data_IF_506771673163
#
_entry.id   IF_506771673163
#
_cell.length_a   1.000
_cell.length_b   1.000
_cell.length_c   1.000
_cell.angle_alpha   90.00
_cell.angle_beta   90.00
_cell.angle_gamma   90.00
#
_symmetry.space_group_name_H-M   'P 1'
#
loop_
_entity.id
_entity.type
_entity.pdbx_description
1 polymer ?
#
# COMPACT_ATOMS: atom_id res chain seq x y z
N UNK A 1 -19.68 -1.36 -7.31
CA UNK A 1 -18.93 -2.40 -7.03
C UNK A 1 -17.30 -2.19 -7.73
N UNK A 2 -16.41 -1.77 -7.83
CA UNK A 2 -15.08 -1.98 -8.53
C UNK A 2 -14.60 -3.68 -8.21
N UNK A 3 -14.28 -4.35 -9.08
CA UNK A 3 -13.26 -5.68 -8.94
C UNK A 3 -12.12 -4.86 -9.09
N UNK A 4 -10.88 -5.90 -8.24
CA UNK A 4 -9.63 -5.63 -8.38
C UNK A 4 -8.86 -7.17 -8.24
N UNK A 5 -8.27 -7.07 -9.29
CA UNK A 5 -7.36 -8.09 -9.22
C UNK A 5 -6.31 -8.19 -8.59
N UNK A 6 -5.60 -9.56 -8.20
CA UNK A 6 -4.27 -9.77 -7.40
C UNK A 6 -3.41 -9.02 -8.22
N UNK A 7 -2.81 -9.00 -9.29
CA UNK A 7 -1.96 -8.58 -10.54
C UNK A 7 -2.27 -6.77 -10.72
N UNK A 8 -3.18 -6.21 -10.50
CA UNK A 8 -3.67 -5.14 -10.64
C UNK A 8 -4.03 -3.64 -9.17
N UNK A 9 -3.38 -2.61 -9.83
CA UNK A 9 -3.55 -1.42 -8.93
C UNK A 9 -4.24 -0.71 -9.16
N UNK A 10 -5.58 -0.14 -8.61
CA UNK A 10 -6.60 0.85 -8.61
C UNK A 10 -5.50 2.20 -7.86
N UNK A 11 -5.64 3.03 -9.22
CA UNK A 11 -5.35 4.49 -9.19
C UNK A 11 -6.61 5.42 -8.43
N UNK A 12 -6.55 6.11 -7.63
CA UNK A 12 -7.55 7.01 -7.00
C UNK A 12 -7.07 8.33 -7.82
N UNK A 13 -7.20 9.21 -8.46
CA UNK A 13 -6.59 10.39 -8.31
C UNK A 13 -7.72 11.83 -8.05
N UNK A 14 -7.27 12.55 -7.15
CA UNK A 14 -7.86 13.44 -7.13
C UNK A 14 -6.99 15.29 -7.41
N UNK A 15 -7.60 16.28 -7.07
CA UNK A 15 -6.90 17.23 -7.12
C UNK A 15 -5.68 17.21 -7.07
N UNK A 16 -5.66 16.94 -5.81
CA UNK A 16 -4.06 17.48 -5.04
C UNK A 16 -3.28 16.17 -4.58
N UNK A 17 -4.08 15.23 -4.76
CA UNK A 17 -3.32 13.75 -4.12
C UNK A 17 -3.48 12.71 -5.15
N UNK A 18 -2.95 11.42 -4.65
CA UNK A 18 -3.52 10.21 -5.46
C UNK A 18 -3.45 9.12 -4.47
N UNK A 19 -4.35 8.14 -4.78
CA UNK A 19 -4.10 6.95 -3.77
C UNK A 19 -3.79 6.03 -4.92
N UNK A 20 -3.03 4.93 -4.15
CA UNK A 20 -2.74 3.52 -4.79
C UNK A 20 -3.29 2.78 -4.12
N UNK A 21 -4.19 1.61 -4.81
CA UNK A 21 -4.86 0.38 -3.52
C UNK A 21 -4.18 -0.57 -4.79
N UNK A 22 -3.93 -2.02 -3.77
CA UNK A 22 -3.47 -3.04 -4.36
C UNK A 22 -3.76 -4.03 -2.96
N UNK A 23 -4.65 -5.32 -3.71
CA UNK A 23 -4.84 -6.87 -2.81
C UNK A 23 -3.35 -6.77 -1.91
N UNK A 24 -3.55 -7.22 -1.08
CA UNK A 24 -2.41 -7.89 -0.15
C UNK A 24 -2.06 -9.15 -0.85
N UNK A 25 -2.89 -9.84 -0.95
CA UNK A 25 -2.49 -11.42 -2.45
C UNK A 25 -2.34 -12.39 -1.84
N UNK A 26 -1.86 -12.38 -0.59
CA UNK A 26 -1.17 -13.62 0.25
C UNK A 26 -1.66 -12.92 1.86
N UNK A 27 -1.70 -13.96 3.03
CA UNK A 27 -1.80 -14.21 3.97
C UNK A 27 -0.44 -13.64 5.17
N UNK A 28 0.09 -12.61 5.13
CA UNK A 28 0.78 -11.57 6.09
C UNK A 28 0.62 -11.28 7.30
N UNK A 29 1.10 -11.25 8.14
CA UNK A 29 1.80 -9.96 9.08
C UNK A 29 2.46 -8.67 9.06
N UNK A 30 2.38 -7.56 9.40
CA UNK A 30 3.00 -6.59 9.44
C UNK A 30 3.19 -6.22 10.86
N UNK A 31 4.76 -6.25 11.50
CA UNK A 31 4.63 -5.45 12.62
C UNK A 31 5.13 -4.35 12.37
N UNK A 32 3.91 -3.42 13.19
CA UNK A 32 4.27 -2.01 13.52
C UNK A 32 4.97 -1.56 14.45
N UNK A 33 6.01 -1.04 14.77
CA UNK A 33 6.88 -0.57 16.11
C UNK A 33 6.67 1.23 16.06
N UNK A 34 5.90 0.97 17.05
CA UNK A 34 5.61 2.63 17.78
C UNK A 34 6.14 3.30 19.15
N UNK A 35 6.02 4.43 19.61
CA UNK A 35 6.88 4.41 20.65
C UNK A 35 6.06 3.95 22.13
N UNK A 36 4.50 3.48 22.15
CA UNK A 36 3.66 2.67 22.71
C UNK A 36 4.25 1.65 23.04
N UNK A 37 5.10 0.56 21.83
CA UNK A 37 4.85 -0.77 21.88
C UNK A 37 4.67 -0.88 20.39
N UNK A 38 4.70 -2.42 20.26
CA UNK A 38 4.60 -3.07 19.01
C UNK A 38 3.10 -3.65 18.49
N UNK A 39 2.74 -3.17 17.66
CA UNK A 39 1.48 -4.28 17.08
C UNK A 39 1.76 -4.78 15.83
N UNK A 40 0.69 -5.95 15.74
CA UNK A 40 1.02 -6.98 14.67
C UNK A 40 -0.57 -6.29 13.64
N UNK A 41 -0.41 -6.47 12.70
CA UNK A 41 -1.39 -6.05 11.59
C UNK A 41 -2.00 -7.34 10.27
N UNK A 42 -2.73 -8.50 11.03
CA UNK A 42 -2.55 -9.29 10.17
C UNK A 42 -3.74 -9.08 8.60
N UNK A 43 -2.96 -10.00 7.82
CA UNK A 43 -3.65 -9.10 6.64
C UNK A 43 -3.67 -10.58 5.79
N UNK A 44 -5.44 -10.65 5.46
CA UNK A 44 -5.97 -11.84 4.66
C UNK A 44 -5.94 -11.57 2.85
N UNK A 45 -5.86 -12.12 1.95
CA UNK A 45 -5.50 -11.81 0.54
C UNK A 45 -6.29 -10.94 -0.04
N UNK A 46 -7.74 -10.76 0.29
CA UNK A 46 -7.78 -9.93 -0.69
C UNK A 46 -8.11 -8.52 0.87
N UNK A 47 -7.79 -8.53 2.02
CA UNK A 47 -7.41 -7.35 2.37
C UNK A 47 -6.53 -6.37 1.41
N UNK A 48 -6.56 -4.41 1.51
CA UNK A 48 -6.06 -3.87 1.02
C UNK A 48 -5.19 -3.04 1.56
N UNK A 49 -4.19 -3.19 0.85
CA UNK A 49 -2.93 -1.97 0.95
C UNK A 49 -3.02 -0.89 0.05
N UNK A 50 -3.17 0.36 1.31
CA UNK A 50 -3.37 1.80 0.30
C UNK A 50 -2.00 2.46 1.15
N UNK A 51 -1.55 3.35 -0.07
CA UNK A 51 -0.37 4.50 -0.10
C UNK A 51 -1.15 5.89 -0.57
N UNK A 52 -0.77 6.64 -0.13
CA UNK A 52 -1.12 7.83 -0.56
C UNK A 52 -0.28 9.31 -0.93
N UNK A 53 -0.22 9.84 -1.68
CA UNK A 53 0.74 10.79 -1.79
C UNK A 53 -0.20 12.14 -2.40
N UNK A 54 1.15 13.29 -2.22
CA UNK A 54 0.20 14.39 -2.59
C UNK A 54 0.76 14.95 -3.85
N UNK A 55 0.03 15.55 -4.66
CA UNK A 55 -0.04 15.49 -6.15
C UNK A 55 -0.38 14.60 -7.01
N UNK A 56 -0.35 14.77 -8.18
CA UNK A 56 -0.65 14.18 -9.37
C UNK A 56 0.08 12.94 -10.55
N UNK A 57 -0.61 12.20 -11.19
CA UNK A 57 0.69 12.25 -12.51
C UNK A 57 1.63 11.24 -12.49
N UNK A 58 2.08 10.95 -13.39
CA UNK A 58 2.80 9.61 -14.01
C UNK A 58 4.16 9.32 -12.58
N UNK A 59 4.78 10.42 -12.38
CA UNK A 59 5.63 10.12 -11.14
C UNK A 59 5.04 9.66 -9.87
N UNK A 60 3.96 10.23 -9.43
CA UNK A 60 3.38 9.93 -8.45
C UNK A 60 3.11 8.62 -8.11
N UNK A 61 2.03 8.41 -9.53
CA UNK A 61 1.54 7.16 -9.52
C UNK A 61 3.26 6.05 -9.72
N UNK A 62 4.29 5.93 -10.13
CA UNK A 62 5.19 5.45 -10.17
C UNK A 62 5.87 5.13 -8.76
N UNK A 63 5.98 6.65 -7.88
CA UNK A 63 6.02 6.57 -6.48
C UNK A 63 5.09 5.28 -6.06
N UNK A 64 4.15 5.63 -6.22
CA UNK A 64 3.10 4.85 -5.30
C UNK A 64 3.21 3.15 -5.23
N UNK A 65 3.42 3.00 -6.54
CA UNK A 65 3.84 1.68 -7.21
C UNK A 65 4.50 0.83 -6.48
N UNK A 66 6.41 1.72 -6.59
CA UNK A 66 7.18 1.41 -6.10
C UNK A 66 7.00 1.07 -4.11
N UNK A 67 6.34 2.05 -3.99
CA UNK A 67 6.10 1.72 -2.33
C UNK A 67 5.33 0.67 -1.67
N UNK A 68 4.17 0.66 -2.72
CA UNK A 68 3.26 -1.00 -2.29
C UNK A 68 3.97 -2.19 -3.01
N UNK A 69 4.77 -2.35 -3.56
CA UNK A 69 5.67 -2.89 -4.30
C UNK A 69 7.01 -3.42 -3.41
N UNK A 70 7.51 -2.47 -2.63
CA UNK A 70 8.53 -2.88 -1.75
C UNK A 70 8.08 -3.62 -0.34
N UNK A 71 6.52 -3.35 -0.37
CA UNK A 71 5.89 -3.76 0.68
C UNK A 71 5.28 -5.23 1.15
N UNK A 72 4.78 -4.92 -0.51
CA UNK A 72 3.84 -6.28 -1.06
C UNK A 72 5.28 -7.50 -1.20
N UNK A 73 5.59 -7.33 -1.86
CA UNK A 73 6.35 -8.37 -3.02
C UNK A 73 7.48 -8.56 -2.06
N UNK A 74 8.37 -7.60 -1.80
CA UNK A 74 9.94 -7.53 -1.28
C UNK A 74 9.99 -7.41 0.37
N UNK A 75 8.78 -7.51 1.08
CA UNK A 75 8.41 -7.43 2.66
C UNK A 75 9.33 -6.76 2.88
N UNK A 76 9.38 -5.53 2.46
CA UNK A 76 10.42 -4.16 3.17
C UNK A 76 9.82 -3.72 3.86
N UNK A 77 10.44 -3.35 5.44
CA UNK A 77 10.17 -2.92 6.27
C UNK A 77 9.70 -1.20 5.91
N UNK A 78 8.46 -0.71 6.02
CA UNK A 78 8.21 0.79 6.24
C UNK A 78 8.44 1.57 7.36
N UNK A 79 9.83 2.27 7.52
CA UNK A 79 10.43 2.99 7.98
C UNK A 79 10.00 4.55 7.81
N UNK A 80 8.70 4.80 8.85
CA UNK A 80 8.77 6.73 8.93
C UNK A 80 9.19 7.03 10.08
N UNK A 81 10.52 7.68 9.68
CA UNK A 81 11.55 8.71 10.25
C UNK A 81 10.83 9.76 10.82
#
# INVERSE_FOLDING_TARGET
>A
MISLRGDEMLVVEGNSGTLGVVKAGIRRQFFVDTPKGEFVLALEPDDLLVASAFGTGDRIVSGLRCVLYMIRELSSPLIVL
#
